data_IF_103546605495
#
_entry.id   IF_103546605495
#
_cell.length_a   1.000
_cell.length_b   1.000
_cell.length_c   1.000
_cell.angle_alpha   90.00
_cell.angle_beta   90.00
_cell.angle_gamma   90.00
#
_symmetry.space_group_name_H-M   'P 1'
#
loop_
_entity.id
_entity.type
_entity.pdbx_description
1 polymer ?
#
# COMPACT_ATOMS: atom_id res chain seq x y z
N UNK A 1 13.90 -22.62 -8.95
CA UNK A 1 14.66 -21.82 -8.78
C UNK A 1 14.00 -19.90 -8.48
N UNK A 2 13.09 -19.98 -9.37
CA UNK A 2 12.44 -18.89 -9.62
C UNK A 2 11.74 -18.12 -7.98
N UNK A 3 11.53 -18.76 -6.72
CA UNK A 3 11.37 -18.42 -5.48
C UNK A 3 12.17 -17.83 -4.79
N UNK A 4 13.17 -18.03 -4.74
CA UNK A 4 14.23 -17.88 -4.08
C UNK A 4 14.86 -16.57 -4.24
N UNK A 5 15.06 -16.61 -5.83
CA UNK A 5 15.49 -15.29 -5.90
C UNK A 5 14.09 -13.96 -5.56
N UNK A 6 12.72 -14.46 -6.07
CA UNK A 6 11.74 -13.69 -5.69
C UNK A 6 11.86 -13.03 -4.33
N UNK A 7 12.17 -14.35 -3.20
CA UNK A 7 12.42 -13.87 -2.16
C UNK A 7 13.51 -12.72 -1.52
N UNK A 8 14.69 -13.40 -2.63
CA UNK A 8 15.90 -12.10 -1.95
C UNK A 8 15.54 -10.65 -2.78
N UNK A 9 15.26 -11.06 -3.63
CA UNK A 9 14.91 -9.43 -4.12
C UNK A 9 14.01 -8.43 -3.82
N UNK A 10 12.72 -9.06 -2.74
CA UNK A 10 12.18 -8.55 -1.72
C UNK A 10 12.57 -7.98 -0.86
N UNK A 11 13.16 -8.66 -0.02
CA UNK A 11 13.85 -8.58 1.13
C UNK A 11 14.97 -7.49 1.12
N UNK A 12 15.65 -7.48 0.14
CA UNK A 12 16.39 -6.25 -0.30
C UNK A 12 16.03 -5.07 -0.47
N UNK A 13 14.73 -4.89 -1.17
CA UNK A 13 14.42 -3.51 -1.30
C UNK A 13 13.61 -2.46 -0.25
N UNK A 14 14.04 -1.45 -0.28
CA UNK A 14 13.75 -0.28 0.86
C UNK A 14 12.19 -0.50 0.40
N UNK A 15 11.92 -0.26 -0.47
CA UNK A 15 10.27 -0.04 -1.04
C UNK A 15 9.65 -1.00 -1.65
N UNK A 16 8.79 -1.55 -1.23
CA UNK A 16 7.77 -2.64 -2.12
C UNK A 16 6.79 -2.16 -2.71
N UNK A 17 5.71 -2.58 -3.41
CA UNK A 17 4.53 -1.91 -4.40
C UNK A 17 3.40 -2.07 -3.28
N UNK A 18 3.68 -2.88 -2.12
CA UNK A 18 2.58 -2.82 -1.22
C UNK A 18 1.70 -1.86 -0.77
N UNK A 19 2.55 -0.40 -1.45
CA UNK A 19 1.13 0.73 -1.07
C UNK A 19 -0.26 0.42 -2.00
N UNK A 20 0.32 -0.14 -3.40
CA UNK A 20 -1.10 -0.27 -4.21
C UNK A 20 -1.91 -1.35 -3.27
N UNK A 21 -1.91 -2.06 -2.48
CA UNK A 21 -2.40 -3.04 -2.19
C UNK A 21 -2.89 -2.71 -0.98
N UNK A 22 -2.17 -1.46 0.34
CA UNK A 22 -2.77 -0.89 0.78
C UNK A 22 -4.31 0.39 0.53
N UNK A 23 -3.44 0.95 -0.25
CA UNK A 23 -4.74 1.62 -1.19
C UNK A 23 -6.00 0.81 -1.99
N UNK A 24 -6.10 -0.04 -2.45
CA UNK A 24 -6.85 -1.16 -2.55
C UNK A 24 -7.67 -1.48 -1.20
N UNK A 25 -6.95 -2.17 -0.42
CA UNK A 25 -8.00 -2.45 0.71
C UNK A 25 -8.81 -1.18 1.88
N UNK A 26 -8.23 0.19 1.82
CA UNK A 26 -8.33 1.62 1.78
C UNK A 26 -10.08 1.69 1.12
N UNK A 27 -9.35 1.40 -0.17
CA UNK A 27 -10.92 1.56 -1.59
C UNK A 27 -12.00 0.96 -0.92
N UNK A 28 -12.05 -0.18 -0.75
CA UNK A 28 -12.68 -1.29 -0.57
C UNK A 28 -13.25 -1.85 0.44
N UNK A 29 -12.30 -1.79 1.63
CA UNK A 29 -13.00 -1.99 3.16
C UNK A 29 -12.64 -0.60 4.36
N UNK A 30 -12.40 0.51 3.80
CA UNK A 30 -12.16 1.56 4.71
C UNK A 30 -11.17 0.79 5.77
N UNK A 31 -10.12 0.29 5.76
CA UNK A 31 -8.62 -0.42 6.41
C UNK A 31 -7.68 0.39 6.46
N UNK A 32 -7.99 1.59 6.21
CA UNK A 32 -6.87 2.46 6.51
C UNK A 32 -5.24 2.12 5.92
N UNK A 33 -4.23 3.18 6.34
CA UNK A 33 -2.89 2.69 5.94
C UNK A 33 -2.57 4.09 6.44
N UNK A 34 -0.89 3.85 6.38
CA UNK A 34 -0.08 4.59 7.01
C UNK A 34 0.91 5.21 5.98
N UNK A 35 1.29 6.45 6.51
CA UNK A 35 2.39 7.62 5.63
C UNK A 35 3.73 7.29 6.05
N UNK A 36 4.06 8.04 4.73
CA UNK A 36 5.64 7.86 5.08
C UNK A 36 6.41 8.82 5.24
N UNK A 37 5.36 10.07 5.21
CA UNK A 37 5.67 11.53 5.55
C UNK A 37 5.54 12.13 7.02
N UNK A 38 4.42 11.59 7.38
CA UNK A 38 3.43 11.77 8.94
C UNK A 38 3.01 10.23 9.45
N UNK A 39 3.08 10.23 10.83
CA UNK A 39 2.39 9.20 12.02
C UNK A 39 1.21 9.38 12.01
N UNK A 40 0.59 7.78 11.53
CA UNK A 40 -1.03 7.96 11.89
C UNK A 40 -1.78 6.37 10.77
N UNK A 41 -2.78 6.59 11.53
CA UNK A 41 -3.63 5.72 10.26
C UNK A 41 -4.50 6.88 9.11
N UNK A 42 -4.30 6.69 8.23
CA UNK A 42 -5.47 7.64 7.19
C UNK A 42 -6.33 6.50 6.32
N UNK A 43 -7.42 7.44 6.36
CA UNK A 43 -8.57 7.28 5.25
C UNK A 43 -8.60 7.71 4.27
N UNK A 44 -8.85 7.32 3.19
CA UNK A 44 -9.06 8.05 1.84
C UNK A 44 -9.97 8.21 0.94
N UNK A 45 -11.13 9.20 1.39
CA UNK A 45 -12.51 9.01 0.87
C UNK A 45 -12.32 9.10 -0.64
N UNK A 46 -12.24 8.33 -1.41
CA UNK A 46 -11.75 7.79 -3.31
C UNK A 46 -13.21 7.92 -4.11
N UNK A 47 -13.79 7.66 -3.54
CA UNK A 47 -15.20 8.46 -4.34
C UNK A 47 -15.68 9.23 -4.68
N UNK A 48 -15.38 10.40 -3.17
CA UNK A 48 -15.50 11.55 -3.62
C UNK A 48 -14.38 12.47 -4.11
N UNK A 49 -12.93 11.42 -4.45
CA UNK A 49 -11.76 12.38 -4.94
C UNK A 49 -12.20 11.99 -6.44
N UNK A 50 -12.93 10.83 -6.94
CA UNK A 50 -12.81 10.44 -8.38
C UNK A 50 -14.24 10.62 -9.19
N UNK A 51 -14.99 11.58 -8.48
CA UNK A 51 -16.07 12.86 -8.85
C UNK A 51 -15.69 14.14 -8.64
N UNK A 52 -14.64 14.75 -8.15
CA UNK A 52 -14.07 15.94 -8.39
C UNK A 52 -13.14 16.04 -10.00
#
# INVERSE_FOLDING_TARGET
>A
MCASLAYFDTYRRSRLPVNLVQAQRDLFGAHTYERLDRTGAFHTEWTKLARE
#
